data_IF_591262830470
#
_entry.id   IF_591262830470
#
_cell.length_a   1.000
_cell.length_b   1.000
_cell.length_c   1.000
_cell.angle_alpha   90.00
_cell.angle_beta   90.00
_cell.angle_gamma   90.00
#
_symmetry.space_group_name_H-M   'P 1'
#
loop_
_entity.id
_entity.type
_entity.pdbx_description
1 polymer ?
#
# COMPACT_ATOMS: atom_id res chain seq x y z
N UNK A 1 81.18 41.17 -21.64
CA UNK A 1 80.33 40.46 -23.08
C UNK A 1 81.30 39.28 -23.85
N UNK A 2 81.13 38.36 -23.87
CA UNK A 2 79.90 37.42 -24.50
C UNK A 2 79.49 36.06 -23.88
N UNK A 3 78.16 35.64 -24.04
CA UNK A 3 77.23 35.16 -23.65
C UNK A 3 77.83 33.04 -23.25
N UNK A 4 77.25 32.39 -22.55
CA UNK A 4 76.75 31.27 -22.42
C UNK A 4 76.41 30.60 -21.21
N UNK A 5 75.08 30.41 -21.36
CA UNK A 5 74.17 29.42 -21.16
C UNK A 5 74.36 28.26 -20.78
N UNK A 6 73.33 27.79 -19.61
CA UNK A 6 73.23 26.33 -19.06
C UNK A 6 72.10 26.36 -18.56
N UNK A 7 71.47 25.14 -19.32
CA UNK A 7 69.78 24.55 -19.22
C UNK A 7 69.43 23.73 -17.85
N UNK A 8 68.08 23.95 -17.72
CA UNK A 8 68.10 23.28 -16.32
C UNK A 8 66.21 23.04 -15.96
N UNK A 9 65.64 22.55 -16.96
CA UNK A 9 64.23 21.55 -16.82
C UNK A 9 62.85 22.26 -15.88
N UNK A 10 61.76 22.79 -16.28
CA UNK A 10 60.90 23.19 -15.81
C UNK A 10 59.97 21.91 -15.90
N UNK A 11 59.43 21.86 -14.62
CA UNK A 11 58.46 20.69 -14.01
C UNK A 11 57.15 21.28 -13.96
N UNK A 12 56.44 20.76 -14.61
CA UNK A 12 55.11 21.52 -14.89
C UNK A 12 54.38 20.71 -13.80
N UNK A 13 53.72 21.31 -13.02
CA UNK A 13 52.62 20.99 -11.67
C UNK A 13 51.14 21.07 -12.63
N UNK A 14 50.67 19.77 -13.27
CA UNK A 14 49.34 20.04 -13.17
C UNK A 14 48.22 19.99 -11.89
N UNK A 15 47.81 21.16 -11.90
CA UNK A 15 46.71 21.41 -10.61
C UNK A 15 45.38 20.64 -11.34
N UNK A 16 44.53 19.44 -10.87
CA UNK A 16 44.02 18.65 -10.77
C UNK A 16 43.01 19.34 -9.86
N UNK A 17 42.14 19.55 -10.35
CA UNK A 17 40.89 20.09 -8.85
C UNK A 17 39.33 18.88 -8.80
N UNK A 18 39.78 17.88 -8.00
CA UNK A 18 39.05 17.31 -7.97
C UNK A 18 37.59 18.17 -7.11
N UNK A 19 36.64 17.78 -7.63
CA UNK A 19 35.49 18.08 -7.30
C UNK A 19 34.80 17.30 -6.35
N UNK A 20 34.46 17.16 -5.70
CA UNK A 20 34.01 16.45 -4.38
C UNK A 20 32.45 16.55 -4.49
N UNK A 21 31.38 16.81 -5.54
CA UNK A 21 30.20 16.47 -5.42
C UNK A 21 29.82 15.43 -4.22
N UNK A 22 29.85 15.73 -2.84
CA UNK A 22 28.50 14.89 -2.30
C UNK A 22 27.59 15.31 -2.05
N UNK A 23 26.49 14.26 -2.90
CA UNK A 23 25.34 14.08 -3.16
C UNK A 23 25.20 13.94 -1.59
N UNK A 24 24.42 14.77 -0.46
CA UNK A 24 23.39 14.63 0.34
C UNK A 24 22.32 14.17 0.33
N UNK A 25 22.10 12.63 0.26
CA UNK A 25 20.48 12.35 0.11
C UNK A 25 19.96 13.21 2.05
N UNK A 26 19.28 13.47 1.83
CA UNK A 26 18.36 13.84 3.06
C UNK A 26 17.15 13.14 3.02
N UNK A 27 17.56 12.05 4.09
CA UNK A 27 16.44 11.28 4.43
C UNK A 27 15.27 12.36 5.10
N UNK A 28 14.15 12.59 4.73
CA UNK A 28 13.71 13.07 5.31
C UNK A 28 13.00 12.38 6.75
N UNK A 29 13.05 12.25 7.89
CA UNK A 29 12.32 11.34 8.73
C UNK A 29 10.97 11.65 8.88
N UNK A 30 9.75 11.82 8.45
CA UNK A 30 8.82 12.11 8.86
C UNK A 30 8.42 11.54 10.02
N UNK A 31 8.08 12.92 10.94
CA UNK A 31 7.25 12.16 12.28
C UNK A 31 6.14 11.51 12.12
N UNK A 32 6.41 10.09 12.65
CA UNK A 32 5.36 8.84 12.81
C UNK A 32 4.37 10.07 14.54
N UNK A 33 3.51 9.55 14.50
CA UNK A 33 2.71 10.15 15.61
C UNK A 33 3.17 8.96 16.53
N UNK A 34 3.75 9.34 18.14
CA UNK A 34 4.28 8.26 19.07
C UNK A 34 3.24 6.98 19.67
N UNK A 35 1.78 7.25 19.68
CA UNK A 35 1.07 6.36 19.39
C UNK A 35 0.28 5.93 18.43
N UNK A 36 -0.09 4.62 18.41
CA UNK A 36 -0.95 4.18 16.95
C UNK A 36 -2.11 5.03 18.16
N UNK A 37 -3.40 4.95 16.96
CA UNK A 37 -4.73 5.56 17.40
C UNK A 37 -5.71 6.16 16.28
N UNK A 38 -6.80 5.78 16.29
CA UNK A 38 -7.22 6.30 16.06
C UNK A 38 -7.41 7.75 14.92
N UNK A 39 -6.63 8.04 13.99
CA UNK A 39 -6.52 9.30 13.54
C UNK A 39 -7.42 9.78 12.39
N UNK A 40 -7.75 11.17 12.56
CA UNK A 40 -8.81 11.32 11.47
C UNK A 40 -8.78 11.10 9.77
N UNK A 41 -9.26 10.30 9.55
CA UNK A 41 -9.45 9.57 7.97
C UNK A 41 -9.30 10.80 7.42
N UNK A 42 -8.83 10.83 6.36
CA UNK A 42 -8.74 11.66 5.09
C UNK A 42 -10.48 11.46 4.07
N UNK A 43 -11.21 12.90 3.75
CA UNK A 43 -12.28 12.88 2.94
C UNK A 43 -12.17 12.14 2.05
N UNK A 44 -13.30 11.72 1.57
CA UNK A 44 -13.19 10.60 -0.01
C UNK A 44 -12.91 11.52 -1.15
N UNK A 45 -12.17 10.84 -1.66
CA UNK A 45 -11.75 11.94 -3.17
C UNK A 45 -11.57 10.68 -4.42
N UNK A 46 -12.26 9.69 -4.43
CA UNK A 46 -12.08 8.59 -5.25
C UNK A 46 -12.87 8.87 -6.53
N UNK A 47 -12.23 8.56 -7.75
CA UNK A 47 -13.01 8.72 -9.13
C UNK A 47 -13.79 8.09 -9.42
N UNK A 48 -15.20 7.83 -10.17
CA UNK A 48 -15.90 7.57 -10.71
C UNK A 48 -15.71 5.97 -10.76
N UNK A 49 -14.16 6.08 -11.42
CA UNK A 49 -14.15 4.34 -11.85
C UNK A 49 -13.52 3.58 -10.74
N UNK A 50 -12.42 4.11 -9.87
CA UNK A 50 -12.31 3.32 -8.78
C UNK A 50 -13.64 3.05 -7.93
N UNK A 51 -14.62 4.04 -7.66
CA UNK A 51 -15.90 3.92 -7.06
C UNK A 51 -16.42 2.86 -7.48
N UNK A 52 -15.99 2.45 -8.19
CA UNK A 52 -17.33 1.25 -9.12
C UNK A 52 -17.22 0.01 -8.71
N UNK A 53 -15.89 -0.03 -8.58
CA UNK A 53 -15.03 -1.25 -8.20
C UNK A 53 -14.54 -1.90 -6.60
N UNK A 54 -15.02 -0.63 -6.30
CA UNK A 54 -14.03 -0.44 -4.83
C UNK A 54 -15.20 -2.00 -4.28
N UNK A 55 -13.87 -2.86 -3.21
CA UNK A 55 -14.33 -3.71 -2.68
C UNK A 55 -14.95 -3.36 -1.43
N UNK A 56 -16.22 -4.26 -0.71
CA UNK A 56 -16.59 -4.21 0.61
C UNK A 56 -15.98 -5.27 1.14
N UNK A 57 -15.60 -4.90 2.56
CA UNK A 57 -14.88 -5.86 3.55
C UNK A 57 -15.62 -5.93 4.73
N UNK A 58 -14.79 -6.93 5.30
CA UNK A 58 -15.29 -7.52 6.92
C UNK A 58 -13.66 -8.17 7.51
N UNK A 59 -14.07 -8.03 8.69
CA UNK A 59 -12.72 -8.29 9.17
C UNK A 59 -12.92 -8.85 10.70
N UNK A 60 -12.47 -10.11 10.41
CA UNK A 60 -12.91 -11.31 11.48
C UNK A 60 -12.86 -11.05 12.33
N UNK A 61 -13.16 -12.09 13.81
CA UNK A 61 -13.13 -11.74 14.78
C UNK A 61 -11.29 -11.72 15.58
N UNK A 62 -10.90 -12.31 15.07
CA UNK A 62 -9.34 -12.31 15.10
C UNK A 62 -8.24 -11.65 14.27
N UNK A 63 -8.93 -10.08 13.79
CA UNK A 63 -8.19 -9.60 13.24
C UNK A 63 -8.10 -7.93 13.77
N UNK A 64 -7.16 -6.70 13.30
CA UNK A 64 -7.56 -5.66 13.58
C UNK A 64 -8.65 -5.04 12.67
N UNK A 65 -8.83 -4.52 13.18
CA UNK A 65 -10.09 -3.03 12.06
C UNK A 65 -9.04 -2.04 11.05
N UNK A 66 -9.62 -1.01 10.05
CA UNK A 66 -8.32 -0.83 9.73
C UNK A 66 -8.16 0.21 10.14
N UNK A 67 -7.23 1.42 9.58
CA UNK A 67 -6.99 2.24 10.18
C UNK A 67 -6.75 3.12 9.40
N UNK A 68 -6.87 4.78 9.38
CA UNK A 68 -5.93 5.77 8.57
C UNK A 68 -4.57 5.93 8.43
N UNK A 69 -4.07 5.39 7.69
CA UNK A 69 -2.42 5.78 7.77
C UNK A 69 -1.81 6.61 7.80
N UNK A 70 -2.34 7.76 7.26
CA UNK A 70 -2.03 9.27 7.05
C UNK A 70 -3.69 10.65 7.75
N UNK A 71 -3.12 11.43 8.73
CA UNK A 71 -4.51 12.26 8.31
C UNK A 71 -4.31 13.43 8.10
N UNK A 72 -4.97 14.36 8.11
CA UNK A 72 -5.25 15.84 7.16
C UNK A 72 -3.82 16.75 7.56
N UNK A 73 -3.25 16.85 8.48
CA UNK A 73 -1.97 17.13 8.70
C UNK A 73 -0.95 16.61 8.38
N UNK A 74 -0.97 15.21 7.72
CA UNK A 74 0.24 14.76 7.17
C UNK A 74 0.94 14.09 8.24
N UNK A 75 0.22 13.81 9.43
CA UNK A 75 0.69 12.79 10.95
C UNK A 75 0.63 11.66 10.03
N UNK A 76 1.43 10.70 10.44
CA UNK A 76 1.61 9.46 9.76
C UNK A 76 0.95 8.58 11.36
N UNK A 77 0.22 7.28 10.96
CA UNK A 77 0.00 6.41 12.01
C UNK A 77 1.28 5.53 12.78
N UNK A 78 1.52 5.50 14.00
CA UNK A 78 2.43 4.84 14.12
C UNK A 78 2.56 3.64 14.63
N UNK A 79 1.72 3.20 13.96
CA UNK A 79 1.29 1.34 13.94
C UNK A 79 1.35 1.14 15.85
N UNK A 80 0.83 -0.10 16.16
CA UNK A 80 1.10 -0.89 17.66
C UNK A 80 2.45 -2.12 17.40
N UNK A 81 2.63 -1.93 18.34
CA UNK A 81 3.76 -3.05 18.64
C UNK A 81 3.21 -4.59 18.55
N UNK A 82 3.40 -5.26 18.29
CA UNK A 82 2.71 -6.71 17.63
C UNK A 82 3.10 -7.48 19.40
N UNK A 83 2.24 -6.61 20.12
CA UNK A 83 2.30 -7.55 21.29
C UNK A 83 1.20 -7.43 22.36
N UNK A 84 0.69 -8.52 22.87
CA UNK A 84 0.18 -8.37 23.91
C UNK A 84 -1.46 -9.52 22.80
N UNK A 85 -3.12 -9.19 22.88
CA UNK A 85 -3.83 -9.80 22.47
C UNK A 85 -3.40 -9.13 20.56
N UNK A 86 -4.10 -10.40 19.87
CA UNK A 86 -3.93 -9.95 18.39
C UNK A 86 -4.44 -9.14 18.80
N UNK A 87 -6.17 -8.88 19.02
CA UNK A 87 -7.28 -7.81 18.69
C UNK A 87 -6.82 -6.62 19.28
N UNK A 88 -5.92 -6.88 19.97
CA UNK A 88 -5.90 -5.75 21.25
C UNK A 88 -5.11 -4.16 21.05
N UNK A 89 -6.04 -3.22 21.56
CA UNK A 89 -6.34 -2.16 20.86
C UNK A 89 -6.45 -1.32 19.61
N UNK A 90 -6.74 -2.11 19.01
CA UNK A 90 -6.87 -2.10 17.16
C UNK A 90 -8.46 -2.30 16.31
N UNK A 91 -9.45 -2.29 17.58
CA UNK A 91 -11.02 -2.82 17.29
C UNK A 91 -11.49 -1.60 18.10
N UNK A 92 -11.30 -0.57 18.64
CA UNK A 92 -12.20 0.30 19.27
C UNK A 92 -12.10 1.40 18.19
N UNK A 93 -13.54 1.88 17.84
CA UNK A 93 -14.21 3.08 17.60
C UNK A 93 -12.84 2.98 15.83
N UNK A 94 -12.77 1.95 15.45
CA UNK A 94 -11.71 2.18 13.96
C UNK A 94 -12.38 2.36 12.80
N UNK A 95 -13.42 1.99 12.72
CA UNK A 95 -14.44 1.24 11.74
C UNK A 95 -15.02 3.01 11.71
N UNK A 96 -15.38 3.84 10.46
CA UNK A 96 -15.74 4.60 9.43
C UNK A 96 -14.62 5.65 9.86
N UNK A 97 -13.41 5.30 10.50
CA UNK A 97 -12.31 6.25 10.92
C UNK A 97 -11.19 5.81 10.07
N UNK A 98 -10.90 4.88 9.02
CA UNK A 98 -10.52 4.56 8.50
C UNK A 98 -10.48 5.06 6.77
N UNK A 99 -9.33 5.02 5.96
CA UNK A 99 -9.49 5.06 4.29
C UNK A 99 -9.60 3.80 3.56
N UNK A 100 -9.62 3.46 2.26
CA UNK A 100 -8.90 2.56 1.50
C UNK A 100 -8.07 3.27 0.68
N UNK A 101 -7.30 3.15 -0.11
CA UNK A 101 -6.64 4.09 -0.37
C UNK A 101 -6.71 3.14 -2.01
N UNK A 102 -6.14 3.63 -3.45
CA UNK A 102 -6.11 3.11 -4.61
C UNK A 102 -5.56 3.88 -5.40
N UNK A 103 -4.99 3.23 -6.67
CA UNK A 103 -4.22 3.66 -7.49
C UNK A 103 -4.81 2.53 -8.71
N UNK A 104 -4.68 2.71 -10.21
CA UNK A 104 -5.23 2.37 -11.27
C UNK A 104 -3.88 2.77 -12.23
N UNK A 105 -4.05 1.97 -13.19
CA UNK A 105 -3.02 1.43 -14.64
C UNK A 105 -3.44 0.81 -15.48
N UNK A 106 -4.24 1.57 -16.83
CA UNK A 106 -4.68 0.97 -17.78
C UNK A 106 -3.50 1.08 -19.52
N UNK A 107 -4.05 -0.22 -19.72
CA UNK A 107 -2.66 -0.03 -21.00
C UNK A 107 -3.19 -1.89 -21.48
N UNK A 108 -3.45 -1.55 -23.13
CA UNK A 108 -3.16 -3.33 -23.67
C UNK A 108 -4.77 -3.35 -23.63
N UNK A 109 -5.44 -2.46 -23.32
CA UNK A 109 -6.89 -3.33 -23.51
C UNK A 109 -7.40 -3.01 -21.87
N UNK A 110 -6.62 -3.14 -21.07
CA UNK A 110 -6.90 -3.79 -19.42
C UNK A 110 -6.64 -2.35 -18.62
N UNK A 111 -7.43 -2.71 -17.41
CA UNK A 111 -7.46 -2.17 -16.34
C UNK A 111 -6.95 -2.68 -14.62
N UNK A 112 -5.83 -2.54 -13.98
CA UNK A 112 -5.56 -2.87 -13.09
C UNK A 112 -5.96 -1.87 -12.09
N UNK A 113 -6.57 -2.18 -11.14
CA UNK A 113 -7.18 -1.33 -9.86
C UNK A 113 -6.68 -1.97 -8.38
N UNK A 114 -5.45 -1.67 -7.87
CA UNK A 114 -4.74 -1.53 -6.55
C UNK A 114 -6.12 -1.14 -5.42
N UNK A 115 -6.38 -1.74 -4.39
CA UNK A 115 -7.10 -1.03 -3.17
C UNK A 115 -6.58 -1.41 -2.06
N UNK A 116 -5.74 -0.67 -0.97
CA UNK A 116 -5.09 -1.02 -0.17
C UNK A 116 -5.61 -1.04 1.31
N UNK A 117 -5.80 -1.26 2.19
CA UNK A 117 -6.11 -1.04 3.55
C UNK A 117 -5.08 -0.75 4.59
N UNK A 118 -4.78 -0.26 5.35
CA UNK A 118 -4.01 -0.04 6.58
C UNK A 118 -4.32 -0.89 7.57
N UNK A 119 -3.55 -1.55 8.48
CA UNK A 119 -3.78 -1.83 10.02
C UNK A 119 -2.66 -1.47 10.51
N UNK A 120 -2.89 -1.19 12.16
CA UNK A 120 -1.76 -0.76 13.01
C UNK A 120 -0.73 -1.49 13.27
N UNK A 121 -0.98 -3.03 13.24
CA UNK A 121 -0.23 -4.24 13.41
C UNK A 121 -0.48 -5.27 12.65
N UNK A 122 0.26 -6.20 12.67
CA UNK A 122 0.23 -7.67 11.82
C UNK A 122 1.04 -8.83 13.12
N UNK A 123 -0.16 -9.37 13.77
CA UNK A 123 0.14 -10.43 14.65
C UNK A 123 -0.16 -12.02 14.98
N UNK A 124 0.98 -13.10 14.47
CA UNK A 124 0.64 -13.81 14.55
C UNK A 124 0.35 -14.65 16.32
N UNK A 125 0.96 -13.81 17.10
CA UNK A 125 0.67 -14.55 18.30
C UNK A 125 1.98 -12.93 19.03
N UNK A 126 1.68 -13.20 20.59
CA UNK A 126 2.41 -12.02 21.36
C UNK A 126 3.50 -12.28 20.83
N UNK A 127 4.24 -10.84 20.62
CA UNK A 127 5.56 -10.68 20.29
C UNK A 127 6.26 -11.16 18.39
N UNK A 128 4.95 -12.01 18.02
CA UNK A 128 5.36 -12.57 16.53
C UNK A 128 4.74 -11.77 15.68
N UNK A 129 5.17 -10.96 14.77
CA UNK A 129 4.40 -10.49 13.76
C UNK A 129 5.66 -8.91 13.50
N UNK A 130 4.41 -8.38 12.89
CA UNK A 130 5.35 -7.00 12.94
C UNK A 130 4.27 -5.54 12.94
N UNK A 131 5.10 -4.65 13.20
CA UNK A 131 4.38 -3.45 13.37
C UNK A 131 3.79 -3.08 12.05
N UNK A 132 2.27 -2.02 11.87
CA UNK A 132 2.40 -2.11 10.34
C UNK A 132 1.62 -3.05 9.72
N UNK A 133 0.37 -3.43 9.01
CA UNK A 133 0.13 -3.84 7.96
C UNK A 133 -0.44 -2.70 6.98
N UNK A 134 -0.22 -3.52 5.60
CA UNK A 134 -0.92 -2.94 4.13
C UNK A 134 -0.99 -4.40 3.33
N UNK A 135 -2.66 -4.83 3.48
CA UNK A 135 -2.81 -5.90 2.85
C UNK A 135 -3.36 -4.99 1.26
N UNK A 136 -3.60 -5.53 -0.14
CA UNK A 136 -4.53 -5.14 -0.73
C UNK A 136 -5.01 -5.99 -1.58
N UNK A 137 -6.37 -5.58 -2.89
CA UNK A 137 -6.74 -5.97 -3.49
C UNK A 137 -6.78 -5.55 -5.17
N UNK A 138 -6.91 -6.68 -6.11
CA UNK A 138 -6.26 -5.83 -7.25
C UNK A 138 -7.45 -5.88 -8.14
N UNK A 139 -8.61 -5.26 -8.89
CA UNK A 139 -9.22 -5.49 -9.52
C UNK A 139 -8.57 -5.25 -11.12
N UNK A 140 -8.97 -6.77 -11.76
CA UNK A 140 -8.87 -6.94 -13.25
C UNK A 140 -10.03 -6.41 -14.19
N UNK A 141 -9.96 -5.21 -14.96
CA UNK A 141 -11.23 -5.05 -15.97
C UNK A 141 -10.90 -4.65 -16.93
N UNK A 142 -11.45 -5.35 -18.38
CA UNK A 142 -11.17 -5.05 -19.49
C UNK A 142 -11.86 -3.39 -20.15
N UNK A 143 -10.95 -2.71 -20.52
CA UNK A 143 -11.70 -0.92 -21.05
C UNK A 143 -12.53 -0.91 -21.29
N UNK A 144 -13.77 -0.88 -20.59
CA UNK A 144 -15.45 0.06 -20.58
C UNK A 144 -15.69 -1.41 -20.06
N UNK A 145 -15.57 -2.24 -19.46
CA UNK A 145 -16.34 -3.09 -19.17
C UNK A 145 -17.25 -3.10 -17.88
N UNK A 146 -18.69 -4.01 -17.51
CA UNK A 146 -19.07 -3.37 -16.39
C UNK A 146 -18.97 -4.09 -15.06
N UNK A 147 -17.76 -4.97 -15.18
CA UNK A 147 -17.64 -5.89 -14.62
C UNK A 147 -16.32 -6.22 -14.77
N UNK A 148 -15.33 -6.60 -13.23
CA UNK A 148 -13.91 -7.00 -13.54
C UNK A 148 -14.23 -8.61 -14.32
N UNK A 149 -13.08 -9.13 -14.48
CA UNK A 149 -12.67 -10.64 -15.12
C UNK A 149 -12.18 -11.34 -14.05
N UNK A 150 -10.99 -10.72 -13.60
CA UNK A 150 -10.34 -11.39 -12.48
C UNK A 150 -9.63 -10.44 -10.87
N UNK A 151 -9.93 -11.31 -9.92
CA UNK A 151 -9.60 -10.44 -8.69
C UNK A 151 -8.13 -11.19 -8.14
N UNK A 152 -7.02 -10.53 -7.64
CA UNK A 152 -6.67 -10.82 -6.83
C UNK A 152 -6.53 -9.79 -5.07
N UNK A 153 -6.55 -11.14 -4.27
CA UNK A 153 -6.34 -10.85 -3.14
C UNK A 153 -4.81 -11.29 -2.61
N UNK A 154 -4.11 -10.23 -1.82
CA UNK A 154 -2.63 -10.17 -1.11
C UNK A 154 -2.55 -11.18 0.00
N UNK A 155 -1.70 -11.98 0.35
CA UNK A 155 -1.28 -13.11 1.19
C UNK A 155 -0.07 -13.58 1.44
N UNK A 156 0.41 -13.19 2.69
CA UNK A 156 2.03 -13.27 2.75
C UNK A 156 3.31 -13.23 1.45
N UNK A 157 2.83 -11.64 0.98
CA UNK A 157 3.71 -11.37 0.04
C UNK A 157 3.70 -11.60 -1.80
N UNK A 158 2.72 -13.00 -1.80
CA UNK A 158 1.97 -13.25 -3.08
C UNK A 158 0.48 -12.59 -3.10
N UNK A 159 -0.35 -13.11 -3.73
CA UNK A 159 -1.20 -12.92 -4.11
C UNK A 159 -2.31 -14.21 -4.64
N UNK A 160 -3.29 -14.52 -3.91
CA UNK A 160 -4.53 -15.82 -4.59
C UNK A 160 -5.06 -14.84 -6.29
N UNK A 161 -5.49 -15.48 -6.91
CA UNK A 161 -5.82 -14.50 -8.58
C UNK A 161 -6.86 -15.74 -8.67
N UNK A 162 -8.18 -15.19 -8.83
CA UNK A 162 -8.79 -16.18 -9.82
C UNK A 162 -10.25 -15.20 -10.56
N UNK A 163 -11.20 -15.99 -11.44
CA UNK A 163 -11.92 -15.27 -12.26
C UNK A 163 -12.64 -15.07 -11.38
N UNK A 164 -13.46 -13.77 -12.08
CA UNK A 164 -14.69 -13.17 -11.59
C UNK A 164 -16.00 -14.43 -11.20
N UNK A 165 -15.60 -15.41 -12.19
CA UNK A 165 -17.11 -16.62 -11.58
C UNK A 165 -16.99 -17.50 -10.54
N UNK A 166 -15.23 -17.43 -9.42
CA UNK A 166 -14.94 -18.21 -8.29
C UNK A 166 -15.11 -17.24 -7.03
N UNK A 167 -15.72 -15.99 -7.14
CA UNK A 167 -15.14 -14.71 -6.04
C UNK A 167 -16.71 -14.46 -5.51
N UNK A 168 -16.78 -14.39 -4.65
CA UNK A 168 -18.59 -13.58 -4.03
C UNK A 168 -18.45 -12.45 -4.21
N UNK A 169 -19.45 -11.65 -4.66
CA UNK A 169 -19.33 -10.25 -5.54
C UNK A 169 -20.88 -9.42 -4.54
N UNK A 170 -20.59 -8.06 -3.80
CA UNK A 170 -21.99 -7.53 -3.66
C UNK A 170 -22.06 -6.64 -5.61
N UNK A 171 -22.85 -7.29 -6.22
CA UNK A 171 -23.38 -6.51 -7.54
C UNK A 171 -21.56 -6.59 -8.13
N UNK A 172 -20.92 -5.01 -8.48
CA UNK A 172 -19.61 -4.68 -9.27
C UNK A 172 -18.56 -5.13 -8.49
N UNK A 173 -18.83 -5.15 -6.89
CA UNK A 173 -17.49 -4.94 -5.99
C UNK A 173 -17.54 -6.68 -4.96
N UNK A 174 -15.88 -7.15 -5.14
CA UNK A 174 -15.42 -7.72 -4.73
C UNK A 174 -15.69 -8.30 -2.78
N UNK A 175 -15.78 -9.36 -2.71
CA UNK A 175 -16.39 -9.68 -0.70
C UNK A 175 -15.26 -9.78 -0.24
N UNK A 176 -14.37 -9.25 0.54
CA UNK A 176 -12.97 -9.84 0.86
C UNK A 176 -12.80 -9.75 2.42
N UNK A 177 -12.27 -10.65 3.39
CA UNK A 177 -12.43 -10.60 4.54
C UNK A 177 -10.50 -10.74 4.85
N UNK A 178 -10.50 -9.70 5.78
CA UNK A 178 -9.39 -9.74 6.69
C UNK A 178 -9.65 -10.62 8.11
N UNK A 179 -8.24 -11.29 7.89
CA UNK A 179 -8.33 -12.50 8.95
C UNK A 179 -7.00 -12.54 9.15
N UNK A 180 -7.37 -13.40 10.68
CA UNK A 180 -6.04 -14.10 10.72
C UNK A 180 -5.48 -15.61 9.54
N UNK A 181 -4.60 -15.92 9.45
CA UNK A 181 -3.92 -17.15 7.99
C UNK A 181 -4.23 -18.06 9.11
N UNK A 182 -4.79 -18.81 9.99
CA UNK A 182 -4.03 -20.20 10.88
C UNK A 182 -3.52 -19.70 11.86
N UNK A 183 -2.13 -20.34 11.89
CA UNK A 183 -1.05 -20.18 12.78
C UNK A 183 -0.21 -18.71 12.56
N UNK A 184 -0.23 -18.37 11.04
CA UNK A 184 0.58 -17.58 10.35
C UNK A 184 0.28 -16.32 10.83
N UNK A 185 0.55 -15.08 10.22
CA UNK A 185 0.10 -13.73 10.26
C UNK A 185 -1.48 -13.65 9.71
N UNK A 186 -1.69 -12.62 9.24
CA UNK A 186 -3.11 -12.14 8.54
C UNK A 186 -3.34 -11.99 7.16
N UNK A 187 -4.06 -11.82 6.57
CA UNK A 187 -4.05 -11.87 4.79
C UNK A 187 -5.59 -11.08 4.66
N UNK A 188 -5.54 -10.81 3.56
CA UNK A 188 -7.07 -10.83 2.88
C UNK A 188 -7.23 -12.36 2.41
N UNK A 189 -8.39 -12.34 2.54
CA UNK A 189 -8.85 -13.74 1.37
C UNK A 189 -10.21 -13.14 0.99
N UNK A 190 -10.78 -13.95 -0.36
CA UNK A 190 -12.51 -13.71 -0.81
C UNK A 190 -13.45 -14.15 0.28
N UNK A 191 -14.16 -13.55 0.63
CA UNK A 191 -15.93 -14.03 1.46
C UNK A 191 -15.82 -15.54 0.87
N UNK A 192 -16.65 -16.74 1.53
CA UNK A 192 -17.49 -17.50 1.30
C UNK A 192 -18.57 -17.48 0.71
N UNK A 193 -19.11 -18.24 -0.32
CA UNK A 193 -20.46 -17.84 -0.64
C UNK A 193 -21.62 -17.71 0.54
N UNK A 194 -21.84 -16.73 0.70
CA UNK A 194 -23.10 -16.28 1.72
C UNK A 194 -22.69 -16.36 2.94
N UNK A 195 -21.22 -15.93 2.83
CA UNK A 195 -21.00 -15.71 4.47
C UNK A 195 -21.12 -14.36 4.73
N UNK A 196 -21.53 -14.48 5.73
CA UNK A 196 -22.31 -13.29 6.87
C UNK A 196 -20.85 -12.34 7.55
N UNK A 197 -20.93 -11.02 7.34
CA UNK A 197 -19.85 -10.17 8.47
C UNK A 197 -19.63 -10.76 9.87
N UNK A 198 -18.24 -11.08 10.12
CA UNK A 198 -18.01 -11.33 11.55
C UNK A 198 -17.67 -10.26 12.31
N UNK A 199 -17.39 -9.17 11.69
CA UNK A 199 -17.60 -7.65 12.71
C UNK A 199 -18.16 -7.28 13.51
N UNK A 200 -18.26 -6.28 14.39
CA UNK A 200 -18.71 -5.61 15.65
C UNK A 200 -20.54 -5.05 14.78
N UNK A 201 -20.04 -4.38 13.88
CA UNK A 201 -21.74 -4.71 13.12
C UNK A 201 -22.00 -5.57 12.93
N UNK A 202 -22.02 -5.90 12.25
CA UNK A 202 -22.50 -7.55 11.15
C UNK A 202 -22.84 -7.28 10.22
N UNK A 203 -22.09 -6.17 9.87
CA UNK A 203 -22.32 -5.75 8.13
C UNK A 203 -20.84 -5.56 6.91
N UNK A 204 -21.37 -5.47 5.84
CA UNK A 204 -20.25 -4.99 4.81
C UNK A 204 -19.68 -3.57 5.22
N UNK A 205 -18.40 -3.32 5.01
CA UNK A 205 -17.44 -2.49 4.94
C UNK A 205 -16.95 -1.58 3.72
N UNK A 206 -17.54 0.01 3.62
CA UNK A 206 -16.46 0.81 3.25
C UNK A 206 -15.86 1.92 3.78
N UNK A 207 -14.84 1.94 3.88
CA UNK A 207 -14.56 3.62 3.66
C UNK A 207 -14.04 4.19 3.32
N UNK A 208 -13.74 5.60 3.11
CA UNK A 208 -13.61 6.79 2.69
C UNK A 208 -12.56 6.52 1.36
N UNK A 209 -12.83 6.12 0.46
CA UNK A 209 -11.85 5.95 -0.97
C UNK A 209 -10.95 6.83 -1.27
N UNK A 210 -9.83 7.00 -1.16
CA UNK A 210 -8.68 7.88 -1.59
C UNK A 210 -7.99 7.21 -3.13
N UNK A 211 -8.07 8.29 -3.96
CA UNK A 211 -7.49 7.64 -5.36
C UNK A 211 -5.89 8.63 -5.14
N UNK A 212 -5.07 7.95 -4.97
CA UNK A 212 -3.47 8.10 -5.33
C UNK A 212 -3.39 9.71 -6.31
N UNK A 213 -4.38 9.32 -7.50
CA UNK A 213 -3.88 11.12 -8.29
C UNK A 213 -4.27 11.90 -7.88
N UNK A 214 -5.18 11.55 -7.32
CA UNK A 214 -6.14 13.02 -6.44
C UNK A 214 -5.69 13.15 -4.94
N UNK A 215 -4.80 12.27 -4.54
CA UNK A 215 -4.73 13.22 -3.12
C UNK A 215 -3.65 14.23 -3.31
N UNK A 216 -3.79 15.15 -2.38
CA UNK A 216 -2.70 16.34 -2.17
C UNK A 216 -1.59 16.18 -2.44
N UNK A 217 -0.74 16.66 -2.68
CA UNK A 217 0.67 16.23 -3.14
C UNK A 217 1.45 16.10 -1.77
N UNK A 218 1.39 17.09 -0.68
CA UNK A 218 2.25 16.85 0.32
C UNK A 218 1.80 15.54 1.01
N UNK A 219 0.38 14.79 0.90
CA UNK A 219 0.14 13.62 1.64
C UNK A 219 0.52 12.47 0.93
N UNK A 220 0.30 12.57 -0.32
CA UNK A 220 0.89 11.30 -1.00
C UNK A 220 2.42 11.21 -1.05
N UNK A 221 3.25 12.89 -1.25
CA UNK A 221 4.69 12.37 -1.25
C UNK A 221 5.04 11.62 0.46
N UNK A 222 4.53 12.27 1.52
CA UNK A 222 4.68 11.53 2.62
C UNK A 222 4.44 10.33 2.90
N UNK A 223 3.24 9.42 1.97
CA UNK A 223 2.60 8.07 1.87
C UNK A 223 4.33 7.52 0.82
N UNK A 224 4.23 8.19 0.14
CA UNK A 224 5.43 7.81 -0.77
C UNK A 224 7.13 7.59 -0.63
N UNK A 225 7.20 8.57 0.29
CA UNK A 225 8.61 8.63 1.07
C UNK A 225 8.90 7.44 2.65
N UNK A 226 7.46 7.03 2.94
CA UNK A 226 7.16 6.68 4.33
C UNK A 226 7.75 5.24 4.47
N UNK A 227 8.52 4.53 5.57
CA UNK A 227 9.25 3.45 5.78
C UNK A 227 7.69 3.00 6.73
N UNK A 228 7.54 1.78 6.00
CA UNK A 228 6.09 1.15 7.10
C UNK A 228 7.21 -0.68 7.77
N UNK A 229 8.40 -0.19 7.56
CA UNK A 229 8.90 -1.30 8.63
C UNK A 229 8.92 -2.71 7.37
N UNK A 230 8.28 -3.59 7.96
CA UNK A 230 8.23 -4.89 7.44
C UNK A 230 7.34 -4.93 6.15
N UNK A 231 6.24 -4.11 6.47
CA UNK A 231 4.83 -3.63 5.73
C UNK A 231 4.81 -3.28 4.73
N UNK A 232 4.22 -3.61 3.19
CA UNK A 232 4.92 -2.80 2.01
C UNK A 232 3.03 -2.62 1.45
N UNK A 233 3.09 -0.42 1.69
CA UNK A 233 2.10 -0.13 1.34
C UNK A 233 2.35 -0.30 -0.45
N UNK A 234 1.37 -0.54 -0.83
CA UNK A 234 1.71 -1.32 -2.88
C UNK A 234 1.36 0.28 -3.73
N UNK A 235 0.70 1.16 -3.26
CA UNK A 235 0.50 2.43 -4.10
C UNK A 235 1.73 3.00 -4.48
N UNK A 236 2.91 3.11 -3.54
CA UNK A 236 4.24 3.24 -3.21
C UNK A 236 4.84 3.69 -4.58
N UNK A 237 5.25 4.62 -5.59
CA UNK A 237 5.95 4.62 -7.21
C UNK A 237 6.93 3.10 -7.32
N UNK A 238 7.93 3.41 -6.41
CA UNK A 238 8.51 2.31 -6.09
C UNK A 238 8.04 0.50 -5.96
N UNK A 239 6.97 0.30 -5.74
CA UNK A 239 5.98 -0.96 -5.49
C UNK A 239 4.90 -1.18 -6.25
N UNK A 240 4.07 0.01 -7.13
CA UNK A 240 3.32 -0.18 -7.58
C UNK A 240 3.30 -1.18 -8.67
N UNK A 241 3.61 -1.18 -9.64
CA UNK A 241 3.99 -2.05 -10.74
C UNK A 241 4.87 -3.50 -10.62
N UNK A 242 5.37 -3.73 -9.84
CA UNK A 242 6.05 -5.32 -8.66
C UNK A 242 4.75 -5.75 -8.27
N UNK A 243 4.27 -4.95 -7.59
CA UNK A 243 2.40 -5.45 -6.99
C UNK A 243 1.70 -5.99 -8.33
N UNK A 244 1.39 -4.85 -9.27
CA UNK A 244 0.15 -5.24 -10.38
C UNK A 244 1.08 -6.81 -11.23
N UNK A 245 2.39 -7.03 -11.30
CA UNK A 245 2.97 -7.80 -11.46
C UNK A 245 3.05 -9.16 -11.01
N UNK A 246 3.00 -9.36 -9.86
CA UNK A 246 2.71 -10.31 -8.58
C UNK A 246 0.96 -11.22 -8.79
N UNK A 247 0.35 -9.74 -8.77
CA UNK A 247 -1.21 -9.87 -8.65
C UNK A 247 -1.72 -10.52 -10.01
N UNK A 248 -1.18 -10.32 -11.28
CA UNK A 248 -1.34 -10.20 -13.16
C UNK A 248 -1.61 -11.75 -13.01
N UNK A 249 -2.97 -11.70 -14.14
CA UNK A 249 -3.28 -13.23 -14.47
C UNK A 249 -2.80 -13.48 -15.52
N UNK A 250 -2.25 -14.43 -15.47
CA UNK A 250 -1.54 -15.07 -16.87
C UNK A 250 -1.46 -14.65 -18.40
N UNK A 251 -3.09 -14.82 -18.65
CA UNK A 251 -3.92 -14.41 -20.08
C UNK A 251 -4.08 -13.39 -19.85
N UNK A 252 -3.79 -12.51 -19.48
CA UNK A 252 -4.14 -10.70 -19.88
C UNK A 252 -2.75 -9.98 -20.57
N UNK A 253 -3.32 -9.37 -21.44
CA UNK A 253 -2.21 -8.56 -22.16
C UNK A 253 -1.84 -7.28 -21.35
N UNK A 254 -2.34 -7.18 -19.91
CA UNK A 254 -1.96 -5.87 -19.03
C UNK A 254 0.25 -6.13 -19.02
N UNK A 255 0.43 -4.68 -19.27
CA UNK A 255 1.87 -4.70 -18.76
C UNK A 255 1.94 -3.82 -17.73
N UNK A 256 2.32 -4.52 -16.88
CA UNK A 256 2.75 -3.36 -15.17
C UNK A 256 3.91 -2.58 -15.58
N UNK A 257 5.03 -2.82 -16.28
CA UNK A 257 5.83 -2.32 -16.66
C UNK A 257 5.90 -0.96 -17.55
N UNK A 258 4.95 -1.18 -18.49
CA UNK A 258 4.64 0.01 -19.60
C UNK A 258 4.84 1.29 -19.36
#
# INVERSE_FOLDING_TARGET
MPRAASSGRSFRVARVAAVAGSAVVLTVALPFSASAGVLQNLPENATTFQKYFEPVYDYDTDSCYPAAAIDPSGNLNGGLKPTGPITGECRDSHLGHANTYSRAKCNNGWCGIIYASYFEKDEASPGIGHRHDWECVVVWAKQGADTPSYLSASRHGGFSTHPLADVPMSGQRVEIVYHKDGASTHAFRFAEWGETPENDTGAWHQENLLTWDNLASNLRDTLNASDWGDANFPLQDSKFADHLNKAKPSDITFDPYA
#
